data_IF_033847518308
#
_entry.id   IF_033847518308
#
_cell.length_a   1.000
_cell.length_b   1.000
_cell.length_c   1.000
_cell.angle_alpha   90.00
_cell.angle_beta   90.00
_cell.angle_gamma   90.00
#
_symmetry.space_group_name_H-M   'P 1'
#
loop_
_entity.id
_entity.type
_entity.pdbx_description
1 polymer ?
#
# COMPACT_ATOMS: atom_id res chain seq x y z
N UNK A 1 -10.67 -20.87 16.86
CA UNK A 1 -8.96 -20.84 15.80
C UNK A 1 -9.22 -21.73 15.17
N UNK A 2 -8.84 -21.26 13.64
CA UNK A 2 -8.67 -22.45 13.03
C UNK A 2 -7.50 -23.19 12.69
N UNK A 3 -7.40 -24.25 12.90
CA UNK A 3 -6.36 -24.71 12.93
C UNK A 3 -5.48 -25.14 11.52
N UNK A 4 -3.98 -24.34 11.86
CA UNK A 4 -3.25 -24.40 10.81
C UNK A 4 -3.14 -25.90 9.90
N UNK A 5 -3.24 -26.13 8.73
CA UNK A 5 -3.57 -27.37 7.85
C UNK A 5 -2.03 -27.14 7.31
N UNK A 6 -1.40 -27.76 7.34
CA UNK A 6 0.42 -28.05 6.24
C UNK A 6 -0.25 -28.82 5.04
N UNK A 7 -0.04 -27.79 3.93
CA UNK A 7 -0.67 -27.98 2.81
C UNK A 7 -0.13 -29.12 1.86
N UNK A 8 0.78 -29.17 2.31
CA UNK A 8 2.20 -30.76 1.73
C UNK A 8 1.94 -31.92 2.39
N UNK A 9 1.15 -31.85 3.41
CA UNK A 9 0.30 -33.31 3.59
C UNK A 9 -1.17 -33.70 3.06
N UNK A 10 -1.31 -32.78 2.18
CA UNK A 10 -2.90 -33.14 1.70
C UNK A 10 -3.07 -34.21 0.52
N UNK A 11 -3.74 -34.80 0.61
CA UNK A 11 -4.12 -35.78 -1.03
C UNK A 11 -3.81 -35.30 -2.22
N UNK A 12 -4.46 -33.56 -2.35
CA UNK A 12 -4.38 -32.76 -3.34
C UNK A 12 -2.94 -32.36 -3.83
N UNK A 13 -1.92 -32.14 -2.64
CA UNK A 13 -1.05 -31.42 -2.71
C UNK A 13 -0.23 -33.04 -3.14
N UNK A 14 0.14 -34.01 -2.95
CA UNK A 14 0.37 -34.81 -3.83
C UNK A 14 0.22 -35.41 -5.13
N UNK A 15 -1.44 -35.55 -5.43
CA UNK A 15 -2.00 -35.04 -6.88
C UNK A 15 -1.34 -34.37 -7.74
N UNK A 16 -0.79 -32.94 -7.20
CA UNK A 16 -0.18 -32.14 -7.96
C UNK A 16 1.10 -32.31 -8.08
N UNK A 17 1.66 -33.22 -7.38
CA UNK A 17 3.13 -33.52 -7.07
C UNK A 17 3.44 -34.74 -8.29
N UNK A 18 2.12 -35.45 -8.81
CA UNK A 18 2.12 -36.46 -9.72
C UNK A 18 2.47 -35.94 -10.75
N UNK A 19 0.97 -34.87 -10.79
CA UNK A 19 0.71 -33.95 -12.13
C UNK A 19 2.06 -33.08 -12.75
N UNK A 20 2.61 -32.49 -11.55
CA UNK A 20 3.94 -31.78 -12.41
C UNK A 20 5.09 -32.56 -12.67
N UNK A 21 5.38 -33.77 -12.45
CA UNK A 21 6.17 -34.47 -12.65
C UNK A 21 6.34 -35.46 -13.45
N UNK A 22 4.52 -35.61 -14.24
CA UNK A 22 4.25 -36.50 -15.48
C UNK A 22 3.84 -34.96 -16.43
N UNK A 23 3.91 -34.01 -16.38
CA UNK A 23 3.61 -33.15 -17.25
C UNK A 23 4.57 -32.55 -18.28
N UNK A 24 4.66 -32.45 -19.22
CA UNK A 24 5.65 -31.96 -20.23
C UNK A 24 5.01 -30.71 -21.32
N UNK A 25 5.31 -29.23 -20.35
CA UNK A 25 4.37 -28.43 -20.93
C UNK A 25 4.67 -27.74 -22.18
N UNK A 26 3.40 -27.90 -23.26
CA UNK A 26 4.06 -27.10 -24.56
C UNK A 26 2.94 -26.10 -24.59
N UNK A 27 2.60 -24.96 -24.25
CA UNK A 27 1.27 -24.04 -24.82
C UNK A 27 0.89 -24.11 -26.23
N UNK A 28 1.68 -24.35 -27.13
CA UNK A 28 1.54 -23.98 -28.71
C UNK A 28 0.59 -25.29 -29.01
N UNK A 29 0.89 -26.74 -28.02
CA UNK A 29 0.64 -27.77 -28.59
C UNK A 29 -0.99 -27.77 -28.33
N UNK A 30 -0.97 -27.14 -26.76
CA UNK A 30 -2.06 -27.15 -26.26
C UNK A 30 -2.64 -26.23 -26.77
N UNK A 31 -2.67 -24.89 -27.38
CA UNK A 31 -3.39 -23.90 -28.06
C UNK A 31 -4.45 -24.75 -29.41
N UNK A 32 -3.26 -25.44 -30.08
CA UNK A 32 -3.51 -26.09 -31.26
C UNK A 32 -4.68 -27.49 -30.79
N UNK A 33 -4.46 -27.85 -29.93
CA UNK A 33 -5.31 -28.75 -29.79
C UNK A 33 -6.90 -28.65 -29.13
N UNK A 34 -6.82 -27.35 -28.44
CA UNK A 34 -7.89 -26.80 -27.85
C UNK A 34 -8.00 -25.60 -28.60
N UNK A 35 -8.62 -25.26 -29.17
CA UNK A 35 -8.90 -23.51 -30.07
C UNK A 35 -9.69 -22.83 -28.94
N UNK A 36 -10.83 -23.62 -27.78
CA UNK A 36 -11.41 -22.71 -27.17
C UNK A 36 -10.56 -22.87 -25.76
N UNK A 37 -9.42 -23.02 -25.90
CA UNK A 37 -8.68 -23.03 -24.22
C UNK A 37 -8.53 -21.20 -23.62
N UNK A 38 -8.75 -20.55 -24.59
CA UNK A 38 -8.46 -19.14 -23.87
C UNK A 38 -9.92 -18.63 -23.41
N UNK A 39 -11.13 -19.36 -23.79
CA UNK A 39 -12.25 -19.27 -23.61
C UNK A 39 -12.22 -19.81 -21.88
N UNK A 40 -11.96 -21.56 -21.86
CA UNK A 40 -12.26 -22.42 -21.29
C UNK A 40 -11.52 -22.03 -19.76
N UNK A 41 -10.14 -21.07 -20.07
CA UNK A 41 -9.63 -20.57 -18.67
C UNK A 41 -9.57 -18.96 -18.30
N UNK A 42 -10.30 -18.38 -18.85
CA UNK A 42 -11.04 -17.48 -18.62
C UNK A 42 -12.49 -16.31 -17.88
N UNK A 43 -12.28 -16.40 -16.94
CA UNK A 43 -13.19 -15.67 -16.01
C UNK A 43 -13.42 -14.05 -15.53
N UNK A 44 -14.42 -13.89 -15.56
CA UNK A 44 -14.99 -12.80 -15.53
C UNK A 44 -16.12 -12.67 -14.27
N UNK A 45 -15.61 -11.57 -13.16
CA UNK A 45 -16.31 -10.99 -11.75
C UNK A 45 -16.87 -9.46 -11.64
N UNK A 46 -17.76 -9.16 -12.41
CA UNK A 46 -17.55 -7.75 -12.37
C UNK A 46 -17.02 -7.24 -13.63
N UNK A 47 -16.26 -5.78 -12.96
CA UNK A 47 -15.20 -5.87 -14.20
C UNK A 47 -14.37 -6.33 -14.00
N UNK A 48 -13.71 -7.25 -13.36
CA UNK A 48 -12.48 -7.91 -13.24
C UNK A 48 -13.00 -9.17 -14.42
N UNK A 49 -11.60 -8.83 -15.41
CA UNK A 49 -11.30 -10.49 -16.41
C UNK A 49 -10.11 -10.79 -16.41
N UNK A 50 -9.98 -11.87 -15.66
CA UNK A 50 -8.78 -13.16 -15.70
C UNK A 50 -8.63 -13.97 -17.05
N UNK A 51 -7.58 -13.97 -17.62
CA UNK A 51 -7.18 -14.82 -18.62
C UNK A 51 -5.84 -15.99 -17.62
N UNK A 52 -6.37 -17.11 -17.81
CA UNK A 52 -5.05 -18.19 -17.48
C UNK A 52 -4.48 -18.85 -18.52
N UNK A 53 -5.35 -18.76 -19.40
CA UNK A 53 -5.09 -19.82 -20.79
C UNK A 53 -3.49 -19.89 -20.76
N UNK A 54 -3.16 -19.26 -20.77
CA UNK A 54 -1.33 -19.18 -21.05
C UNK A 54 -0.16 -19.55 -19.71
N UNK A 55 -1.11 -19.77 -18.89
CA UNK A 55 -0.50 -20.92 -17.21
C UNK A 55 -0.56 -22.01 -17.76
N UNK A 56 0.76 -22.69 -17.61
CA UNK A 56 0.65 -24.23 -17.65
C UNK A 56 -0.20 -24.92 -16.42
N UNK A 57 -1.26 -24.11 -16.81
CA UNK A 57 -2.56 -24.80 -16.34
C UNK A 57 -3.42 -25.62 -17.32
N UNK A 58 -3.48 -27.39 -16.80
CA UNK A 58 -4.80 -27.68 -17.59
C UNK A 58 -5.83 -27.95 -16.64
N UNK A 59 -7.06 -29.17 -16.84
CA UNK A 59 -8.17 -29.46 -16.49
C UNK A 59 -7.84 -29.70 -15.14
N UNK A 60 -6.84 -30.97 -14.98
CA UNK A 60 -6.99 -32.11 -13.83
C UNK A 60 -6.11 -30.60 -12.81
N UNK A 61 -5.22 -30.05 -13.42
CA UNK A 61 -4.42 -29.10 -12.55
C UNK A 61 -5.00 -28.41 -11.73
N UNK A 62 -6.14 -27.09 -12.35
CA UNK A 62 -6.91 -27.18 -12.09
C UNK A 62 -7.84 -27.47 -11.21
N UNK A 63 -8.41 -28.58 -11.17
CA UNK A 63 -9.25 -29.72 -10.41
C UNK A 63 -8.92 -29.78 -9.20
N UNK A 64 -7.32 -30.22 -9.57
CA UNK A 64 -6.40 -30.02 -7.83
C UNK A 64 -6.20 -28.96 -6.72
N UNK A 65 -5.98 -28.06 -7.82
CA UNK A 65 -6.09 -26.61 -7.34
C UNK A 65 -6.85 -26.29 -6.12
N UNK A 66 -8.45 -26.55 -6.48
CA UNK A 66 -9.26 -26.28 -6.24
C UNK A 66 -9.52 -27.52 -5.26
N UNK A 67 -9.44 -28.44 -5.19
CA UNK A 67 -9.32 -29.74 -4.43
C UNK A 67 -8.41 -28.98 -3.40
N UNK A 68 -6.83 -28.49 -3.07
CA UNK A 68 -6.16 -28.34 -2.59
C UNK A 68 -6.90 -27.22 -1.65
N UNK A 69 -7.40 -26.18 -2.02
CA UNK A 69 -8.19 -25.13 -1.52
C UNK A 69 -9.19 -25.34 -0.85
N UNK A 70 -9.82 -26.48 -0.85
CA UNK A 70 -10.97 -27.02 -0.29
C UNK A 70 -10.11 -27.72 0.90
N UNK A 71 -9.50 -28.35 0.96
CA UNK A 71 -8.38 -29.58 1.99
C UNK A 71 -8.13 -28.13 2.93
N UNK A 72 -7.35 -27.61 2.47
CA UNK A 72 -6.68 -26.11 3.51
C UNK A 72 -8.08 -25.61 4.06
N UNK A 73 -9.54 -25.18 3.88
CA UNK A 73 -10.05 -24.73 4.38
C UNK A 73 -9.89 -23.41 3.65
N UNK A 74 -9.66 -23.03 2.46
CA UNK A 74 -9.27 -21.33 1.80
C UNK A 74 -10.94 -20.74 2.32
N UNK A 75 -12.38 -21.47 1.59
CA UNK A 75 -13.16 -20.35 2.17
C UNK A 75 -13.66 -20.10 3.17
N UNK A 76 -13.68 -21.05 4.47
CA UNK A 76 -13.63 -20.76 5.86
C UNK A 76 -12.71 -19.29 6.55
N UNK A 77 -11.52 -19.67 5.98
CA UNK A 77 -10.10 -18.88 6.02
C UNK A 77 -10.73 -17.62 5.86
N UNK A 78 -10.98 -17.38 4.38
CA UNK A 78 -11.83 -15.69 4.37
C UNK A 78 -12.70 -15.93 4.87
N UNK A 79 -13.70 -16.10 5.13
CA UNK A 79 -14.94 -15.91 6.12
C UNK A 79 -14.39 -15.51 7.65
N UNK A 80 -13.52 -16.21 8.21
CA UNK A 80 -13.01 -15.62 9.51
C UNK A 80 -12.24 -14.48 9.32
N UNK A 81 -11.41 -14.04 8.06
CA UNK A 81 -10.95 -13.21 8.06
C UNK A 81 -11.99 -11.57 7.78
N UNK A 82 -13.08 -12.29 7.23
CA UNK A 82 -13.62 -11.03 6.88
C UNK A 82 -14.52 -10.75 8.34
N UNK A 83 -14.75 -11.87 9.38
CA UNK A 83 -15.11 -11.30 10.42
C UNK A 83 -14.37 -11.02 11.76
N UNK A 84 -13.24 -10.95 11.42
CA UNK A 84 -11.83 -10.54 11.96
C UNK A 84 -11.25 -11.02 13.33
N UNK A 85 -11.96 -12.36 12.71
CA UNK A 85 -10.71 -13.68 13.57
C UNK A 85 -9.09 -13.44 13.61
N UNK A 86 -8.58 -13.47 14.44
CA UNK A 86 -7.10 -13.64 14.89
C UNK A 86 -6.65 -14.83 13.64
N UNK A 87 -6.79 -14.77 12.49
CA UNK A 87 -6.34 -15.74 11.19
C UNK A 87 -4.85 -15.77 11.16
N UNK A 88 -3.79 -14.55 11.45
CA UNK A 88 -2.46 -14.49 11.25
C UNK A 88 -2.11 -14.90 12.65
N UNK A 89 -1.91 -16.06 13.28
CA UNK A 89 -1.56 -16.87 13.73
C UNK A 89 -0.14 -17.19 14.68
N UNK A 90 0.95 -16.46 13.69
CA UNK A 90 2.30 -16.41 14.43
C UNK A 90 2.15 -14.84 14.99
N UNK A 91 1.72 -13.72 14.59
CA UNK A 91 1.29 -12.57 15.41
C UNK A 91 -0.07 -12.33 16.48
N UNK A 92 -0.53 -13.45 16.49
CA UNK A 92 -2.07 -13.63 16.98
C UNK A 92 -2.88 -12.32 16.88
N UNK A 93 -3.00 -12.05 15.63
CA UNK A 93 -3.99 -10.86 15.13
C UNK A 93 -5.25 -11.04 14.19
N UNK A 94 -5.79 -10.00 13.94
CA UNK A 94 -6.73 -10.16 12.85
C UNK A 94 -6.32 -9.51 11.82
N UNK A 95 -6.44 -10.08 10.43
CA UNK A 95 -6.02 -9.36 9.10
C UNK A 95 -7.27 -8.19 8.33
N UNK A 96 -7.17 -6.84 8.96
CA UNK A 96 -8.35 -6.37 9.05
C UNK A 96 -8.31 -5.39 7.39
N UNK A 97 -7.60 -5.58 6.43
CA UNK A 97 -7.31 -4.47 4.99
C UNK A 97 -8.85 -4.40 4.55
N UNK A 98 -9.37 -5.84 4.85
CA UNK A 98 -11.05 -5.55 4.53
C UNK A 98 -11.84 -4.59 4.70
N UNK A 99 -11.57 -4.16 6.42
CA UNK A 99 -12.10 -2.70 7.23
C UNK A 99 -11.86 -1.62 6.18
N UNK A 100 -10.70 -1.36 5.35
CA UNK A 100 -10.45 -0.43 4.43
C UNK A 100 -11.34 -0.25 3.39
N UNK A 101 -12.33 -1.20 2.94
CA UNK A 101 -12.76 -1.40 2.35
C UNK A 101 -14.61 -1.06 2.65
N UNK A 102 -15.09 -1.13 4.23
CA UNK A 102 -15.87 -0.85 4.45
C UNK A 102 -16.77 0.39 4.61
N UNK A 103 -17.69 0.19 3.84
CA UNK A 103 -18.68 1.55 4.05
C UNK A 103 -18.78 2.41 5.46
N UNK A 104 -19.37 3.18 5.90
CA UNK A 104 -19.24 3.74 7.01
C UNK A 104 -20.61 3.45 7.75
N UNK A 105 -21.33 2.71 7.08
CA UNK A 105 -22.35 2.17 8.03
C UNK A 105 -22.33 0.95 8.38
N UNK A 106 -21.32 -0.05 7.91
CA UNK A 106 -21.22 -0.76 8.46
C UNK A 106 -20.49 -0.79 10.20
N UNK A 107 -20.36 -2.04 10.47
CA UNK A 107 -19.48 -2.22 11.62
C UNK A 107 -18.74 -3.41 12.16
N UNK A 108 -17.50 -3.61 12.46
CA UNK A 108 -16.95 -4.85 12.80
C UNK A 108 -16.35 -4.30 13.79
N UNK A 109 -16.69 -5.46 15.17
CA UNK A 109 -15.66 -5.38 16.38
C UNK A 109 -15.28 -6.52 16.37
N UNK A 110 -13.83 -5.86 16.67
CA UNK A 110 -11.95 -6.58 16.86
C UNK A 110 -11.73 -6.16 18.39
N UNK A 111 -11.37 -7.10 19.01
CA UNK A 111 -11.24 -7.08 20.47
C UNK A 111 -11.82 -6.32 21.72
N UNK A 112 -12.98 -5.96 21.05
CA UNK A 112 -13.89 -5.10 21.99
C UNK A 112 -14.21 -3.49 21.00
N UNK A 113 -13.19 -3.15 20.14
CA UNK A 113 -12.80 -1.97 19.20
C UNK A 113 -13.97 -2.23 17.69
N UNK A 114 -14.53 -0.82 17.41
CA UNK A 114 -15.39 -0.87 15.98
C UNK A 114 -14.41 -0.10 15.18
N UNK A 115 -13.30 -1.36 14.22
CA UNK A 115 -12.59 -1.00 13.75
C UNK A 115 -13.28 -0.82 12.05
N UNK A 116 -14.15 -0.36 11.59
CA UNK A 116 -14.73 0.51 10.81
C UNK A 116 -14.68 1.94 11.15
N UNK A 117 -15.36 2.19 12.29
CA UNK A 117 -15.65 3.37 12.86
C UNK A 117 -13.71 4.06 12.89
N UNK A 118 -13.21 3.30 13.31
CA UNK A 118 -11.83 3.84 13.39
C UNK A 118 -10.93 4.27 11.78
N UNK A 119 -10.90 3.26 11.16
CA UNK A 119 -10.57 3.55 9.78
C UNK A 119 -11.39 4.83 9.29
N UNK A 120 -13.04 5.11 9.51
CA UNK A 120 -13.67 6.30 8.73
C UNK A 120 -13.01 7.70 9.83
N UNK A 121 -12.43 7.65 11.38
CA UNK A 121 -12.04 8.52 11.35
C UNK A 121 -10.74 9.23 11.10
N UNK A 122 -10.19 7.73 10.66
CA UNK A 122 -8.54 8.45 10.15
C UNK A 122 -9.18 9.34 8.61
N UNK A 123 -9.77 8.36 7.81
CA UNK A 123 -10.35 8.90 6.46
C UNK A 123 -10.46 10.31 6.29
N UNK A 124 -11.09 10.60 7.69
CA UNK A 124 -11.73 12.26 7.60
C UNK A 124 -10.84 13.27 7.90
N UNK A 125 -10.05 12.94 8.69
CA UNK A 125 -8.90 13.51 8.98
C UNK A 125 -7.94 13.85 7.40
N UNK A 126 -7.69 12.18 7.32
CA UNK A 126 -7.11 12.88 6.06
C UNK A 126 -7.91 13.43 4.55
N UNK A 127 -9.02 13.57 4.74
CA UNK A 127 -9.44 14.46 3.36
C UNK A 127 -9.34 15.71 3.80
N UNK A 128 -9.62 16.00 5.35
CA UNK A 128 -9.95 17.63 5.64
C UNK A 128 -8.60 17.89 5.21
N UNK A 129 -7.49 17.51 5.47
CA UNK A 129 -5.79 17.57 5.53
C UNK A 129 -5.44 18.07 3.75
N UNK A 130 -5.85 16.70 3.41
CA UNK A 130 -5.94 17.25 1.84
C UNK A 130 -6.90 18.71 1.52
N UNK A 131 -7.78 18.52 1.31
CA UNK A 131 -8.96 19.27 0.96
C UNK A 131 -8.20 20.69 1.60
N UNK A 132 -7.48 21.29 2.80
CA UNK A 132 -6.98 22.07 3.39
C UNK A 132 -5.45 22.38 2.43
N UNK A 133 -5.00 21.49 1.98
CA UNK A 133 -3.58 21.37 0.96
C UNK A 133 -4.02 22.17 -0.67
N UNK A 134 -5.37 21.11 -0.87
CA UNK A 134 -5.59 21.61 -2.52
C UNK A 134 -6.44 23.17 -2.67
N UNK A 135 -6.53 23.20 -1.77
CA UNK A 135 -7.82 24.84 -1.62
C UNK A 135 -6.42 26.15 -0.89
N UNK A 136 -5.19 26.10 -0.78
CA UNK A 136 -4.36 26.56 -0.40
C UNK A 136 -4.53 27.31 0.71
N UNK A 137 -5.85 26.70 1.66
CA UNK A 137 -5.71 27.16 2.79
C UNK A 137 -4.49 26.56 4.36
N UNK A 138 -3.92 24.88 3.54
CA UNK A 138 -2.83 25.01 4.01
C UNK A 138 -1.26 25.62 3.52
N UNK A 139 -0.93 26.30 4.81
CA UNK A 139 0.32 27.27 3.91
C UNK A 139 1.41 26.28 4.62
N UNK A 140 2.69 26.65 3.78
CA UNK A 140 4.10 26.58 4.58
C UNK A 140 4.38 27.74 5.50
N UNK A 141 5.73 27.97 6.35
CA UNK A 141 6.24 29.12 6.94
C UNK A 141 6.28 30.45 6.74
N UNK A 142 6.16 30.69 5.45
CA UNK A 142 5.99 32.06 4.60
C UNK A 142 4.76 32.26 4.48
N UNK A 143 3.83 31.54 4.39
CA UNK A 143 2.02 32.02 4.48
C UNK A 143 1.41 31.61 2.84
N UNK A 144 2.61 31.14 1.92
CA UNK A 144 2.66 30.44 0.54
C UNK A 144 1.84 29.28 0.55
N UNK A 145 1.15 29.16 -0.52
CA UNK A 145 0.31 27.66 -0.56
C UNK A 145 1.26 26.96 -1.10
N UNK A 146 1.02 25.25 -0.84
CA UNK A 146 1.93 23.81 -0.78
C UNK A 146 1.81 24.09 -2.37
N UNK A 147 2.85 23.82 -3.25
CA UNK A 147 2.99 23.50 -4.85
C UNK A 147 3.34 22.18 -4.98
N UNK A 148 4.26 21.50 -4.40
CA UNK A 148 5.06 19.94 -4.41
C UNK A 148 4.35 19.38 -3.43
N UNK A 149 3.83 18.06 -3.29
CA UNK A 149 4.25 17.28 -2.35
C UNK A 149 5.08 16.10 -2.14
N UNK A 150 5.82 15.82 -0.93
CA UNK A 150 7.34 14.93 -1.71
C UNK A 150 6.49 13.89 -0.68
N UNK A 151 6.08 12.43 -1.15
CA UNK A 151 5.69 11.52 0.08
C UNK A 151 7.63 10.73 0.00
N UNK A 152 7.95 10.14 0.76
CA UNK A 152 8.97 9.08 1.48
C UNK A 152 8.44 7.74 2.31
N UNK A 153 8.62 7.38 1.78
CA UNK A 153 8.45 5.79 1.92
C UNK A 153 9.14 4.83 1.45
N UNK A 154 8.94 3.48 1.58
CA UNK A 154 9.68 2.66 0.80
C UNK A 154 8.89 1.19 0.98
N UNK A 155 8.94 0.28 -0.56
CA UNK A 155 8.15 -0.99 -0.51
C UNK A 155 6.11 -0.31 -0.66
N UNK A 156 5.52 -0.82 0.29
CA UNK A 156 3.99 -0.30 0.11
C UNK A 156 3.60 1.19 0.18
N UNK A 157 4.94 1.57 0.78
CA UNK A 157 4.67 3.23 1.07
C UNK A 157 5.01 4.06 0.46
N UNK A 158 5.65 3.58 -0.74
CA UNK A 158 6.01 4.12 -2.13
C UNK A 158 5.17 3.33 -2.92
N UNK A 159 5.18 2.01 -3.43
CA UNK A 159 4.80 1.86 -4.67
C UNK A 159 3.28 2.15 -4.91
N UNK A 160 2.32 1.92 -3.92
CA UNK A 160 1.04 2.58 -3.85
C UNK A 160 0.81 3.41 -4.38
N UNK A 161 1.18 4.45 -3.53
CA UNK A 161 1.12 5.88 -4.15
C UNK A 161 1.14 6.29 -5.48
N UNK A 162 2.95 5.52 -5.45
CA UNK A 162 3.63 6.07 -7.30
C UNK A 162 2.05 5.40 -7.97
N UNK A 163 1.42 4.30 -8.05
CA UNK A 163 1.02 3.35 -8.87
C UNK A 163 -0.37 4.34 -8.99
N UNK A 164 -0.93 4.61 -7.95
CA UNK A 164 -2.23 5.81 -7.67
C UNK A 164 -1.98 6.98 -8.74
N UNK A 165 -0.69 7.49 -8.09
CA UNK A 165 -0.65 8.76 -9.01
C UNK A 165 0.13 8.97 -10.31
N UNK A 166 0.07 7.99 -10.61
CA UNK A 166 0.48 8.00 -12.54
C UNK A 166 -0.43 7.40 -13.21
N UNK A 167 -1.45 6.56 -12.23
CA UNK A 167 -2.60 5.78 -12.84
C UNK A 167 -3.71 7.39 -12.80
N UNK A 168 -4.14 8.08 -12.22
CA UNK A 168 -4.36 9.16 -11.89
C UNK A 168 -4.13 10.38 -12.80
N UNK A 169 -2.49 10.29 -13.26
CA UNK A 169 -2.15 12.02 -13.36
C UNK A 169 -2.77 12.42 -14.74
N UNK A 170 -4.08 11.96 -15.38
CA UNK A 170 -4.90 12.77 -16.16
C UNK A 170 -6.22 13.61 -15.40
N UNK A 171 -5.93 13.43 -13.96
CA UNK A 171 -7.60 14.35 -12.81
C UNK A 171 -5.73 15.33 -11.85
N UNK A 172 -4.74 14.94 -12.53
CA UNK A 172 -4.52 15.61 -11.16
C UNK A 172 -5.06 17.49 -10.90
N UNK A 173 -4.66 18.09 -9.86
CA UNK A 173 -5.25 19.54 -9.79
C UNK A 173 -4.24 20.26 -10.45
N UNK A 174 -4.15 21.11 -11.03
CA UNK A 174 -3.32 22.13 -12.40
C UNK A 174 -2.50 22.61 -11.18
N UNK A 175 -1.48 22.60 -10.97
CA UNK A 175 -0.75 23.38 -9.98
C UNK A 175 0.25 22.54 -8.56
N UNK A 176 -0.40 21.64 -8.38
CA UNK A 176 0.11 20.80 -7.44
C UNK A 176 0.53 19.18 -7.79
N UNK A 177 1.97 19.41 -7.62
CA UNK A 177 3.25 18.34 -7.90
C UNK A 177 3.21 17.06 -6.96
N UNK A 178 3.89 15.88 -7.01
CA UNK A 178 3.62 14.72 -6.51
C UNK A 178 5.14 14.48 -6.82
N UNK A 179 5.78 14.20 -5.65
CA UNK A 179 7.37 13.41 -5.97
C UNK A 179 7.80 12.04 -5.41
N UNK A 180 8.61 11.55 -5.29
CA UNK A 180 8.55 9.96 -4.53
C UNK A 180 10.03 9.91 -4.40
N UNK A 181 10.78 9.70 -3.13
CA UNK A 181 11.70 9.76 -2.57
C UNK A 181 11.70 8.44 -2.28
N UNK A 182 12.38 7.13 -2.81
CA UNK A 182 12.10 5.71 -1.99
C UNK A 182 13.54 5.06 -1.60
N UNK A 183 14.84 5.66 -2.82
CA UNK A 183 15.59 4.90 -2.45
C UNK A 183 16.92 5.50 -1.53
N UNK A 184 17.45 4.48 -1.07
CA UNK A 184 18.47 4.58 -0.14
C UNK A 184 19.62 5.18 -0.51
N UNK A 185 20.03 5.50 -1.79
CA UNK A 185 21.09 6.01 -2.15
C UNK A 185 20.83 7.52 -2.28
N UNK A 186 21.97 8.25 -1.55
CA UNK A 186 21.14 9.91 -1.11
C UNK A 186 21.11 10.63 -2.63
N UNK A 187 21.91 10.22 -3.94
CA UNK A 187 21.60 10.80 -5.37
C UNK A 187 19.74 10.69 -5.48
N UNK A 188 18.91 10.15 -5.18
CA UNK A 188 17.36 9.98 -5.51
C UNK A 188 16.92 10.77 -4.28
N UNK A 189 17.17 11.13 -2.94
CA UNK A 189 17.08 12.44 -2.07
C UNK A 189 17.01 13.61 -3.07
N UNK A 190 18.18 13.96 -3.24
CA UNK A 190 18.96 14.61 -4.02
C UNK A 190 18.23 15.32 -5.02
N UNK A 191 18.18 14.70 -6.14
CA UNK A 191 18.02 15.15 -7.41
C UNK A 191 16.53 15.31 -7.17
N UNK A 192 15.47 14.67 -6.65
CA UNK A 192 13.74 14.85 -6.15
C UNK A 192 13.55 16.09 -5.32
N UNK A 193 15.14 16.54 -4.92
CA UNK A 193 14.48 18.47 -4.15
C UNK A 193 15.60 19.11 -4.93
N UNK A 194 16.56 19.03 -5.43
CA UNK A 194 17.15 20.20 -6.45
C UNK A 194 16.57 21.25 -6.64
N UNK A 195 15.40 21.44 -7.45
CA UNK A 195 14.91 22.40 -8.00
C UNK A 195 13.69 22.97 -7.31
N UNK A 196 13.52 22.72 -6.06
CA UNK A 196 11.91 22.65 -5.22
C UNK A 196 12.45 24.20 -4.49
N UNK A 197 10.92 24.51 -4.76
CA UNK A 197 11.00 26.16 -3.76
C UNK A 197 10.60 25.43 -2.35
N UNK A 198 11.50 25.57 -1.30
CA UNK A 198 11.46 25.18 0.04
C UNK A 198 9.81 25.48 0.55
N UNK A 199 9.68 26.93 0.46
CA UNK A 199 8.76 27.45 1.04
C UNK A 199 7.31 27.32 0.57
N UNK A 200 7.28 26.11 -0.58
CA UNK A 200 6.22 25.51 -0.97
C UNK A 200 6.16 24.13 -1.15
N UNK A 201 6.87 23.90 -0.55
CA UNK A 201 7.11 22.43 -0.55
C UNK A 201 6.31 21.56 0.67
N UNK A 202 5.67 20.61 1.14
CA UNK A 202 5.29 19.76 1.81
C UNK A 202 6.03 18.06 2.13
N UNK A 203 5.98 17.36 3.00
CA UNK A 203 6.72 15.97 2.77
C UNK A 203 5.84 15.34 3.69
N UNK A 204 5.73 14.52 3.09
CA UNK A 204 5.02 13.04 3.64
C UNK A 204 5.79 11.79 4.25
N UNK A 205 6.04 11.79 5.64
CA UNK A 205 6.93 10.20 5.92
C UNK A 205 5.59 9.19 6.15
N UNK A 206 6.06 8.45 5.35
CA UNK A 206 5.34 7.46 5.44
C UNK A 206 5.93 5.96 5.62
N UNK A 207 5.81 5.99 7.58
CA UNK A 207 6.64 4.80 8.26
C UNK A 207 5.77 4.34 9.38
N UNK A 208 5.00 2.96 9.15
CA UNK A 208 4.04 2.51 10.34
C UNK A 208 4.69 2.88 11.63
N UNK A 209 5.74 2.29 11.51
CA UNK A 209 6.83 1.93 12.94
C UNK A 209 7.36 3.30 12.99
N UNK A 210 7.88 4.35 12.25
CA UNK A 210 8.74 5.42 12.06
C UNK A 210 10.19 4.84 13.05
N UNK A 211 10.54 3.59 11.73
CA UNK A 211 11.76 2.84 12.16
C UNK A 211 12.57 2.35 11.19
N UNK A 212 12.23 2.20 10.11
CA UNK A 212 12.49 2.00 8.67
C UNK A 212 13.86 2.92 8.29
N UNK A 213 14.78 2.20 8.16
CA UNK A 213 16.46 3.05 8.13
C UNK A 213 16.39 3.97 7.22
N UNK A 214 15.64 3.02 5.86
CA UNK A 214 16.25 4.17 4.16
C UNK A 214 14.81 5.23 4.41
N UNK A 215 13.55 5.02 4.96
CA UNK A 215 12.85 6.03 5.17
C UNK A 215 12.82 7.36 6.02
N UNK A 216 13.67 6.70 7.15
CA UNK A 216 13.80 7.94 7.97
C UNK A 216 15.29 8.57 7.58
N UNK A 217 16.41 7.71 7.50
CA UNK A 217 17.76 8.63 6.59
C UNK A 217 17.33 9.61 5.19
N UNK A 218 16.65 9.03 4.40
CA UNK A 218 15.58 10.17 3.27
C UNK A 218 15.07 11.32 3.88
N UNK A 219 14.06 10.73 4.99
CA UNK A 219 13.29 11.95 5.63
C UNK A 219 14.63 13.28 6.36
N UNK A 220 15.53 12.56 7.10
CA UNK A 220 16.53 13.15 7.71
C UNK A 220 16.94 13.98 6.46
N UNK A 221 17.71 13.43 5.51
CA UNK A 221 18.27 14.10 4.31
C UNK A 221 17.36 15.19 3.70
N UNK A 222 16.16 15.45 3.28
CA UNK A 222 15.27 16.13 3.20
C UNK A 222 14.89 17.01 3.98
N UNK A 223 14.71 16.93 5.08
CA UNK A 223 15.12 17.73 7.18
C UNK A 223 15.85 18.87 6.92
N UNK A 224 17.42 18.30 6.62
CA UNK A 224 18.41 19.15 6.13
C UNK A 224 18.71 20.18 5.22
N UNK A 225 17.93 19.15 3.84
CA UNK A 225 17.96 20.35 2.64
C UNK A 225 17.16 21.31 3.05
N UNK A 226 16.04 20.77 3.40
CA UNK A 226 14.77 21.80 3.60
C UNK A 226 15.32 23.36 4.61
N UNK A 227 15.61 22.71 6.03
CA UNK A 227 16.30 23.83 6.86
C UNK A 227 17.40 24.55 6.24
N UNK A 228 17.88 24.15 5.31
CA UNK A 228 19.58 24.68 5.03
C UNK A 228 18.98 25.88 3.58
N UNK A 229 18.04 25.47 2.72
CA UNK A 229 17.49 26.24 2.10
C UNK A 229 16.39 27.15 2.52
N UNK A 230 15.86 27.27 3.55
CA UNK A 230 14.99 28.27 4.16
C UNK A 230 16.12 29.69 4.75
N UNK A 231 17.25 28.71 5.51
CA UNK A 231 18.42 29.97 5.85
C UNK A 231 19.09 30.23 4.90
N UNK A 232 19.06 30.11 4.30
CA UNK A 232 19.85 30.68 3.00
C UNK A 232 19.49 31.68 2.11
N UNK A 233 17.81 31.64 2.59
CA UNK A 233 16.57 33.02 1.98
C UNK A 233 16.62 33.57 2.58
N UNK A 234 17.59 33.89 4.08
CA UNK A 234 16.68 33.96 5.05
C UNK A 234 15.61 34.55 6.42
N UNK A 235 15.14 32.92 6.15
CA UNK A 235 14.02 32.77 6.66
C UNK A 235 14.01 31.52 7.76
N UNK A 236 12.98 32.02 8.97
CA UNK A 236 13.34 31.25 10.55
C UNK A 236 12.88 30.40 10.25
N UNK A 237 13.35 29.42 11.15
CA UNK A 237 13.16 27.95 10.75
C UNK A 237 12.10 27.63 12.02
N UNK A 238 12.03 27.95 13.07
CA UNK A 238 11.74 27.77 13.75
C UNK A 238 10.01 27.75 13.60
N UNK A 239 9.10 26.51 14.17
CA UNK A 239 8.43 25.55 13.36
C UNK A 239 7.48 25.05 11.90
N UNK A 240 9.19 25.37 11.71
CA UNK A 240 9.00 25.30 9.84
C UNK A 240 8.69 23.62 9.53
N UNK A 241 9.15 23.03 10.56
CA UNK A 241 8.71 21.27 10.65
C UNK A 241 7.27 21.26 10.90
N UNK A 242 6.92 21.66 11.64
CA UNK A 242 5.25 21.33 11.73
C UNK A 242 4.72 21.70 10.73
N UNK A 243 5.28 22.84 9.76
CA UNK A 243 4.03 23.39 8.81
C UNK A 243 4.30 22.86 7.08
N UNK A 244 5.47 22.03 7.26
CA UNK A 244 6.19 21.46 6.33
C UNK A 244 6.57 19.83 6.25
N UNK A 245 6.14 19.31 7.16
CA UNK A 245 6.91 17.98 7.45
C UNK A 245 5.03 17.46 7.73
N UNK A 246 4.66 15.92 7.57
CA UNK A 246 3.80 15.69 7.92
C UNK A 246 3.93 14.17 7.89
N UNK A 247 3.40 13.08 8.73
CA UNK A 247 3.24 11.48 9.01
C UNK A 247 2.33 10.89 8.59
N UNK A 248 2.80 9.43 8.12
CA UNK A 248 1.90 8.33 7.96
C UNK A 248 2.27 7.29 8.74
N UNK A 249 1.91 7.49 9.77
CA UNK A 249 2.62 6.26 11.35
C UNK A 249 1.50 6.23 12.00
N UNK A 250 1.64 4.99 13.02
CA UNK A 250 1.16 4.77 14.61
C UNK A 250 2.14 5.35 15.39
N UNK A 251 3.13 5.38 14.89
CA UNK A 251 3.92 5.78 16.39
C UNK A 251 4.20 7.32 16.66
N UNK A 252 3.54 7.75 17.41
CA UNK A 252 2.92 8.89 17.64
C UNK A 252 4.82 10.08 18.60
N UNK A 253 4.97 8.84 19.24
CA UNK A 253 6.18 9.93 19.92
C UNK A 253 7.08 9.64 19.25
N UNK A 254 7.62 9.39 18.18
CA UNK A 254 8.28 9.22 17.34
C UNK A 254 8.38 10.08 16.07
N UNK A 255 7.04 10.08 15.76
CA UNK A 255 6.23 11.55 15.18
C UNK A 255 6.91 13.08 15.61
N UNK A 256 6.42 12.75 16.91
CA UNK A 256 6.60 14.30 17.86
C UNK A 256 7.98 13.99 17.85
N UNK A 257 8.88 13.49 18.46
CA UNK A 257 10.25 13.32 18.66
C UNK A 257 10.95 14.10 16.95
N UNK A 258 10.21 14.21 16.01
CA UNK A 258 11.11 14.45 14.16
C UNK A 258 10.52 15.88 14.60
N UNK A 259 10.18 16.58 15.09
CA UNK A 259 9.17 18.05 14.59
C UNK A 259 7.85 17.96 14.18
N UNK A 260 7.60 16.83 14.18
CA UNK A 260 6.11 17.02 13.22
C UNK A 260 4.79 17.09 14.65
N UNK A 261 4.07 17.72 14.53
CA UNK A 261 2.89 17.80 15.56
C UNK A 261 1.56 16.42 14.84
N UNK A 262 1.43 15.76 15.82
CA UNK A 262 0.31 14.60 15.80
C UNK A 262 -0.88 15.18 15.50
#
# INVERSE_FOLDING_TARGET
MLNPVDPTTTPAWKRLTELHDSMTPDLRAWFADDPQRAERFSYELGDLYVDLSKNLLTDDVRDALVELAEQVDVPGRRDAMYAGEHINITEDRAVLHTALRRPATDSLTVDGQDVVADVHEVLEKIYAFARRVRSGEWTGITGKPIKTVVNIGIGGSDLGPVMVYEALKPYVQKGLECRFISNIDPTDCAEKVADLDPETTLFIIASKTFTTLETLTNARMARDWFLAALQAKGIETDGAIAKHFVAVSTALDKVAEFGIDP
#
